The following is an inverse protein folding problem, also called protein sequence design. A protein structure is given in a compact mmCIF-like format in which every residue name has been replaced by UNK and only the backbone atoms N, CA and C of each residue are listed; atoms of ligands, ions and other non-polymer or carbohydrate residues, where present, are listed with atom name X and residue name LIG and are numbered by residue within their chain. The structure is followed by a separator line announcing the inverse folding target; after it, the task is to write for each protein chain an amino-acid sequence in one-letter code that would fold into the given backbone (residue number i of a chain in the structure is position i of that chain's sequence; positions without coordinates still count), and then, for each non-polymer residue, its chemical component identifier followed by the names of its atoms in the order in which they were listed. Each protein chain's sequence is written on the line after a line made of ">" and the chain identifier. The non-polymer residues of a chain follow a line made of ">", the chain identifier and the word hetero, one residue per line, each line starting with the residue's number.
data_IF_574710610245
#
_entry.id   IF_574710610245
#
_cell.length_a   1.000
_cell.length_b   1.000
_cell.length_c   1.000
_cell.angle_alpha   90.00
_cell.angle_beta   90.00
_cell.angle_gamma   90.00
#
_symmetry.space_group_name_H-M   'P 1'
#
loop_
_entity.id
_entity.type
_entity.pdbx_description
1 polymer ?
#
# COMPACT_ATOMS: atom_id res chain seq x y z
N UNK A 1 -7.30 7.90 -9.88
CA UNK A 1 -8.46 8.82 -8.84
C UNK A 1 -7.83 8.83 -8.22
N UNK A 2 -8.79 9.70 -6.88
CA UNK A 2 -8.61 10.27 -5.40
C UNK A 2 -8.47 9.51 -4.43
N UNK A 3 -7.21 9.69 -3.50
CA UNK A 3 -6.98 9.16 -2.62
C UNK A 3 -6.32 9.66 -1.59
N UNK A 4 -5.91 9.17 -0.32
CA UNK A 4 -5.76 10.55 0.82
C UNK A 4 -4.73 9.04 1.79
N UNK A 5 -3.36 10.06 2.26
CA UNK A 5 -2.68 9.77 2.74
C UNK A 5 -2.18 10.51 4.36
N UNK A 6 -2.31 9.59 5.33
CA UNK A 6 -2.55 10.25 6.82
C UNK A 6 -0.72 10.51 7.55
N UNK A 7 -0.41 11.28 8.20
CA UNK A 7 0.70 11.10 8.24
C UNK A 7 1.39 12.16 9.71
N UNK A 8 1.87 11.98 10.36
CA UNK A 8 2.79 13.02 11.65
C UNK A 8 4.15 12.97 11.47
N UNK A 9 4.42 12.70 10.29
CA UNK A 9 6.20 13.06 9.91
C UNK A 9 6.40 14.48 9.70
N UNK A 10 5.74 15.48 9.23
CA UNK A 10 5.41 16.56 9.00
C UNK A 10 5.01 17.23 7.60
N UNK A 11 5.46 17.66 7.07
CA UNK A 11 5.01 18.46 5.22
C UNK A 11 6.28 17.91 4.29
N UNK A 12 5.76 17.40 3.53
CA UNK A 12 6.76 17.42 2.21
C UNK A 12 6.24 17.56 0.75
N UNK A 13 6.99 17.53 0.23
CA UNK A 13 6.24 17.62 -1.36
C UNK A 13 6.48 17.24 -2.32
N UNK A 14 6.66 15.77 -2.00
CA UNK A 14 6.42 14.18 -2.40
C UNK A 14 6.71 13.04 -1.96
N UNK A 15 6.21 12.27 -1.93
CA UNK A 15 6.05 10.54 -1.39
C UNK A 15 7.76 10.19 -1.82
N UNK A 16 8.27 9.29 -1.14
CA UNK A 16 9.40 8.60 -1.87
C UNK A 16 9.70 7.31 -0.93
N UNK A 17 9.73 6.41 -1.96
CA UNK A 17 9.49 4.89 -1.39
C UNK A 17 11.03 4.30 -0.39
N UNK A 18 11.83 5.72 -0.70
CA UNK A 18 13.26 5.56 0.20
C UNK A 18 12.83 5.52 1.81
N UNK A 19 11.61 6.55 2.04
CA UNK A 19 10.78 6.27 3.34
C UNK A 19 10.28 4.88 4.16
N UNK A 20 10.04 4.30 3.11
CA UNK A 20 8.37 3.26 3.31
C UNK A 20 8.98 2.62 4.71
N UNK A 21 9.62 2.43 5.35
CA UNK A 21 9.88 1.81 6.72
C UNK A 21 10.42 2.55 7.78
N UNK A 22 10.02 4.30 7.56
CA UNK A 22 10.31 5.11 8.59
C UNK A 22 8.65 5.24 9.56
N UNK A 23 7.61 4.89 8.75
CA UNK A 23 6.59 5.26 9.56
C UNK A 23 6.05 3.56 10.35
N UNK A 24 4.87 3.69 11.07
CA UNK A 24 4.26 2.59 11.57
C UNK A 24 3.79 1.21 10.40
N UNK A 25 3.91 1.92 9.21
CA UNK A 25 3.53 0.65 7.94
C UNK A 25 4.80 -0.43 8.44
N UNK A 26 4.60 -1.66 8.71
CA UNK A 26 5.64 -3.15 8.24
C UNK A 26 5.14 -3.02 6.52
N UNK A 27 6.00 -3.44 5.91
CA UNK A 27 5.38 -3.87 4.52
C UNK A 27 4.87 -4.94 4.31
N UNK A 28 3.49 -4.94 5.17
CA UNK A 28 2.60 -5.90 5.25
C UNK A 28 1.98 -6.58 3.77
N UNK A 29 1.68 -5.36 3.23
CA UNK A 29 0.76 -5.18 2.07
C UNK A 29 1.46 -5.03 0.31
N UNK A 30 2.77 -4.76 0.51
CA UNK A 30 3.66 -4.54 -0.13
C UNK A 30 4.54 -3.31 -0.05
N UNK A 31 5.62 -3.13 -0.83
CA UNK A 31 6.43 -2.18 -0.97
C UNK A 31 5.87 -0.72 -1.65
N UNK A 32 5.67 0.14 -0.99
CA UNK A 32 4.56 0.82 -1.79
C UNK A 32 3.87 2.21 -0.99
N UNK A 33 3.76 3.42 -1.40
CA UNK A 33 3.26 4.38 -0.51
C UNK A 33 1.65 3.69 0.03
N UNK A 34 1.23 3.89 0.96
CA UNK A 34 0.11 3.07 1.49
C UNK A 34 -0.53 4.60 1.27
N UNK A 35 -2.15 4.39 0.95
CA UNK A 35 -3.15 5.30 0.84
C UNK A 35 -4.27 4.37 1.01
N UNK A 36 -5.59 5.33 0.92
CA UNK A 36 -6.86 5.12 1.52
C UNK A 36 -8.22 5.73 0.94
N UNK A 37 -8.79 5.15 0.94
CA UNK A 37 -10.40 6.25 -0.07
C UNK A 37 -10.76 6.90 0.42
N UNK A 38 -10.85 6.78 2.35
CA UNK A 38 -11.90 7.48 2.67
C UNK A 38 -10.56 8.54 4.28
N UNK A 39 -11.01 9.94 3.63
CA UNK A 39 -10.27 10.61 4.31
C UNK A 39 -10.23 10.57 6.19
N UNK A 40 -11.22 9.78 6.45
CA UNK A 40 -11.54 9.96 8.06
C UNK A 40 -10.23 8.88 8.30
N UNK A 41 -10.39 7.83 7.78
CA UNK A 41 -9.54 6.92 7.67
C UNK A 41 -7.89 7.10 7.42
N UNK A 42 -7.63 8.47 6.57
CA UNK A 42 -6.21 8.53 6.40
C UNK A 42 -5.81 9.36 7.61
N UNK A 43 -7.38 10.41 8.25
CA UNK A 43 -6.62 11.31 9.25
C UNK A 43 -6.42 9.95 10.33
N UNK A 44 -7.07 9.07 10.98
CA UNK A 44 -7.07 8.01 11.82
C UNK A 44 -5.60 7.31 11.79
N UNK A 45 -4.88 7.00 10.83
CA UNK A 45 -3.65 6.81 10.32
C UNK A 45 -2.07 7.59 10.33
N UNK A 46 -3.01 9.06 10.74
CA UNK A 46 -2.28 10.34 11.05
C UNK A 46 -1.21 10.14 12.23
N UNK A 47 -1.87 9.35 13.31
CA UNK A 47 -1.58 8.69 14.31
C UNK A 47 -0.71 7.77 14.30
N UNK A 48 0.81 8.03 14.84
CA UNK A 48 1.33 7.35 15.14
C UNK A 48 1.80 6.78 16.34
N UNK A 49 1.23 5.26 16.65
CA UNK A 49 1.97 5.11 18.28
C UNK A 49 3.06 4.98 18.39
N UNK A 50 4.08 4.83 17.56
CA UNK A 50 5.62 4.96 18.12
C UNK A 50 6.18 6.08 17.98
N UNK A 51 5.30 7.63 17.76
CA UNK A 51 5.73 8.51 18.11
C UNK A 51 4.75 9.53 18.42
N UNK A 52 4.09 8.88 19.53
CA UNK A 52 3.01 9.61 20.26
C UNK A 52 3.45 11.44 20.74
N UNK A 53 4.93 11.63 20.82
CA UNK A 53 4.96 13.09 21.01
C UNK A 53 4.64 13.86 19.58
N UNK A 54 4.54 13.66 18.47
CA UNK A 54 4.54 14.00 17.32
C UNK A 54 2.77 14.41 17.52
N UNK A 55 2.12 15.93 17.17
CA UNK A 55 1.33 16.73 17.76
C UNK A 55 0.23 17.33 16.56
N UNK A 56 1.34 17.02 15.39
CA UNK A 56 0.91 17.34 14.06
C UNK A 56 0.37 16.28 13.25
N UNK A 57 -1.10 16.51 12.60
CA UNK A 57 -1.58 15.66 12.16
C UNK A 57 -1.62 15.90 10.77
N UNK A 58 -1.30 15.28 9.58
CA UNK A 58 -1.26 15.90 7.92
C UNK A 58 -2.21 14.71 7.62
N UNK A 59 -3.23 15.33 6.55
CA UNK A 59 -4.07 14.52 5.38
C UNK A 59 -3.64 15.07 4.04
N UNK A 60 -3.13 14.24 3.40
CA UNK A 60 -2.64 14.15 2.24
C UNK A 60 -3.98 14.31 1.03
N UNK A 61 -4.47 14.95 0.19
CA UNK A 61 -5.17 14.60 -0.76
C UNK A 61 -4.16 13.75 -1.99
N UNK A 62 -4.48 13.05 -2.76
CA UNK A 62 -3.12 12.43 -3.82
C UNK A 62 -4.19 12.48 -5.19
N UNK A 63 -3.87 12.29 -5.85
CA UNK A 63 -4.32 11.69 -7.46
C UNK A 63 -2.89 10.26 -7.65
N UNK A 64 -3.78 9.24 -7.87
CA UNK A 64 -3.22 7.56 -7.75
C UNK A 64 -3.79 6.97 -9.83
N UNK A 65 -2.95 6.30 -10.02
CA UNK A 65 -3.14 5.65 -11.28
C UNK A 65 -4.99 4.85 -11.22
N UNK A 66 -6.10 5.34 -11.80
CA UNK A 66 -6.64 4.48 -11.53
C UNK A 66 -6.81 2.56 -11.51
N UNK A 67 -7.62 2.16 -10.43
CA UNK A 67 -7.74 1.16 -10.54
C UNK A 67 -8.35 0.27 -11.85
N UNK A 68 -7.51 -0.67 -12.27
CA UNK A 68 -8.15 -1.71 -13.05
C UNK A 68 -7.62 -3.66 -12.31
N UNK A 69 -8.16 -4.58 -13.46
CA UNK A 69 -8.21 -5.67 -13.23
C UNK A 69 -6.71 -6.25 -13.69
N UNK A 70 -5.89 -4.99 -14.81
CA UNK A 70 -4.63 -5.09 -15.37
C UNK A 70 -4.14 -4.65 -14.41
N UNK A 71 -3.73 -3.62 -14.00
CA UNK A 71 -2.97 -2.97 -13.03
C UNK A 71 -3.03 -3.19 -11.45
N UNK A 72 -3.21 -3.70 -10.55
CA UNK A 72 -3.89 -3.90 -9.38
C UNK A 72 -4.08 -5.48 -8.82
N UNK A 73 -3.11 -5.86 -8.08
CA UNK A 73 -2.99 -6.79 -6.97
C UNK A 73 -3.90 -6.94 -6.04
N UNK A 74 -5.24 -7.88 -6.15
CA UNK A 74 -6.11 -7.63 -5.45
C UNK A 74 -6.10 -8.76 -4.61
N UNK A 75 -5.66 -8.11 -3.09
CA UNK A 75 -5.40 -9.43 -1.87
C UNK A 75 -6.64 -9.67 -0.72
N UNK A 76 -7.92 -9.19 -1.51
CA UNK A 76 -8.99 -9.93 -1.23
C UNK A 76 -9.34 -11.61 -1.31
N UNK A 77 -9.85 -11.99 -0.36
CA UNK A 77 -9.89 -13.32 -0.51
C UNK A 77 -10.86 -13.79 -1.16
N UNK A 78 -10.59 -15.02 -1.82
CA UNK A 78 -11.43 -15.37 -2.92
C UNK A 78 -11.17 -15.24 -4.64
N UNK A 79 -10.52 -14.23 -4.49
CA UNK A 79 -10.21 -13.57 -5.94
C UNK A 79 -9.16 -13.76 -6.75
N UNK A 80 -9.31 -14.31 -7.69
CA UNK A 80 -7.84 -15.12 -8.46
C UNK A 80 -6.82 -13.54 -8.77
N UNK A 81 -6.04 -14.20 -9.48
CA UNK A 81 -4.71 -12.75 -9.53
C UNK A 81 -5.23 -12.63 -11.11
N UNK A 82 -5.50 -11.77 -11.62
CA UNK A 82 -5.93 -11.63 -12.86
C UNK A 82 -5.09 -11.90 -13.76
N UNK A 83 -5.59 -13.14 -14.83
CA UNK A 83 -4.97 -13.47 -15.43
C UNK A 83 -3.74 -12.50 -16.58
N UNK A 84 -4.01 -11.57 -17.29
CA UNK A 84 -3.10 -10.41 -17.70
C UNK A 84 -1.81 -10.17 -16.62
N UNK A 85 -2.04 -9.80 -15.39
CA UNK A 85 -0.73 -9.75 -14.78
C UNK A 85 0.12 -11.14 -14.53
N UNK A 86 -0.63 -12.17 -14.64
CA UNK A 86 0.18 -14.14 -14.53
C UNK A 86 0.41 -14.09 -15.85
N UNK A 87 0.34 -13.95 -16.98
CA UNK A 87 1.04 -13.90 -18.13
C UNK A 87 2.00 -12.90 -18.22
N UNK A 88 2.10 -11.63 -17.70
CA UNK A 88 3.37 -10.90 -17.90
C UNK A 88 4.41 -11.14 -16.84
N UNK A 89 4.14 -11.92 -15.72
CA UNK A 89 4.71 -12.32 -14.58
C UNK A 89 5.45 -13.68 -15.44
N UNK A 90 4.86 -14.37 -15.76
CA UNK A 90 5.80 -15.92 -16.48
C UNK A 90 6.16 -15.53 -17.25
N UNK A 91 5.94 -14.62 -18.40
CA UNK A 91 6.62 -14.09 -19.58
C UNK A 91 7.71 -13.47 -19.15
N UNK A 92 8.04 -12.94 -18.06
CA UNK A 92 9.45 -11.99 -17.90
C UNK A 92 10.22 -12.94 -16.45
N UNK A 93 9.80 -13.97 -15.67
CA UNK A 93 10.01 -14.88 -15.56
C UNK A 93 10.52 -16.22 -16.17
N UNK A 94 9.82 -16.13 -17.55
CA UNK A 94 10.73 -17.39 -18.28
C UNK A 94 10.23 -18.77 -17.68
N UNK A 95 9.23 -18.81 -16.85
CA UNK A 95 8.63 -20.23 -16.38
C UNK A 95 7.18 -19.70 -15.71
N UNK A 96 6.18 -21.24 -16.07
CA UNK A 96 4.65 -20.52 -15.42
C UNK A 96 4.89 -20.51 -14.07
N UNK A 97 4.24 -19.72 -13.55
CA UNK A 97 3.42 -19.71 -11.91
C UNK A 97 2.86 -20.80 -11.62
N UNK A 98 3.40 -21.45 -10.44
CA UNK A 98 2.42 -22.80 -9.74
C UNK A 98 0.95 -22.03 -9.68
N UNK A 99 -0.49 -22.99 -9.92
CA UNK A 99 -1.41 -23.15 -9.61
C UNK A 99 -2.10 -22.56 -8.33
N UNK A 100 -1.09 -23.01 -7.16
CA UNK A 100 -1.39 -22.60 -5.79
C UNK A 100 -0.83 -21.18 -5.32
N UNK A 101 -0.28 -20.43 -5.81
CA UNK A 101 0.15 -19.35 -6.38
C UNK A 101 -0.40 -18.06 -6.50
N UNK A 102 -1.21 -18.31 -7.65
CA UNK A 102 -2.27 -17.65 -9.01
C UNK A 102 -3.44 -17.69 -8.44
N UNK A 103 -4.05 -18.41 -6.94
CA UNK A 103 -5.11 -18.93 -6.15
C UNK A 103 -5.79 -17.14 -6.20
N UNK A 104 -4.71 -16.37 -5.55
CA UNK A 104 -5.26 -15.06 -4.58
C UNK A 104 -3.95 -14.42 -4.50
N UNK A 105 -3.75 -13.15 -4.31
CA UNK A 105 -2.83 -12.35 -4.59
C UNK A 105 -1.65 -11.96 -3.42
N UNK A 106 -1.84 -12.71 -1.94
CA UNK A 106 -1.30 -13.00 -0.97
C UNK A 106 -0.26 -13.93 -1.58
N UNK A 107 -1.15 -15.58 -1.39
CA UNK A 107 0.20 -16.37 -2.01
C UNK A 107 0.83 -16.12 -3.73
N UNK A 108 0.45 -15.35 -4.62
CA UNK A 108 1.04 -14.46 -5.42
C UNK A 108 2.40 -13.86 -5.20
N UNK A 109 2.14 -12.88 -4.42
CA UNK A 109 3.21 -11.91 -4.14
C UNK A 109 4.02 -12.70 -3.13
N UNK A 110 3.78 -13.52 -1.99
CA UNK A 110 5.03 -14.34 -1.68
C UNK A 110 5.69 -15.29 -2.54
N UNK A 111 5.12 -15.70 -3.87
CA UNK A 111 5.72 -16.56 -4.10
C UNK A 111 6.85 -15.91 -4.98
N UNK A 112 6.09 -14.35 -5.32
CA UNK A 112 7.15 -14.06 -6.06
C UNK A 112 8.31 -13.39 -5.28
N UNK A 113 8.08 -13.05 -4.12
CA UNK A 113 8.87 -12.91 -2.66
C UNK A 113 10.09 -14.00 -2.68
N UNK A 114 9.53 -15.01 -2.86
CA UNK A 114 10.21 -16.21 -2.22
C UNK A 114 11.18 -16.30 -4.06
N UNK A 115 10.75 -16.42 -4.46
CA UNK A 115 11.36 -16.44 -6.21
C UNK A 115 12.44 -15.45 -6.64
N UNK A 116 12.08 -14.17 -6.24
CA UNK A 116 13.38 -12.79 -6.83
C UNK A 116 14.39 -13.16 -5.57
N UNK A 117 14.72 -13.51 -4.29
CA UNK A 117 15.37 -13.62 -3.70
C UNK A 117 15.56 -14.74 -3.05
N UNK A 118 15.73 -15.68 -3.98
CA UNK A 118 16.10 -16.91 -3.62
C UNK A 118 15.48 -17.70 -2.50
N UNK A 119 15.06 -17.16 -1.78
CA UNK A 119 14.57 -18.06 -0.45
C UNK A 119 14.19 -19.03 -0.54
N UNK A 120 14.28 -20.28 -0.22
CA UNK A 120 13.93 -21.81 -0.21
C UNK A 120 13.21 -22.16 0.69
N UNK A 121 12.19 -22.59 0.69
CA UNK A 121 11.37 -23.25 1.84
C UNK A 121 9.54 -22.50 1.31
N UNK A 122 8.57 -23.33 2.63
CA UNK A 122 7.80 -22.77 2.20
C UNK A 122 7.39 -21.64 2.67
N UNK A 123 6.48 -20.93 2.00
CA UNK A 123 6.20 -19.44 1.88
C UNK A 123 5.75 -18.69 3.37
N UNK A 124 5.18 -19.81 4.01
CA UNK A 124 4.61 -19.19 5.49
C UNK A 124 5.94 -19.15 6.93
N UNK A 125 7.61 -19.30 6.64
CA UNK A 125 8.45 -20.10 7.05
C UNK A 125 9.26 -18.56 6.69
N UNK A 126 9.17 -17.72 5.98
CA UNK A 126 10.00 -16.94 5.99
C UNK A 126 10.29 -16.10 6.98
N UNK A 127 11.63 -15.54 7.57
CA UNK A 127 11.77 -14.54 8.42
C UNK A 127 11.35 -12.99 7.91
N UNK A 128 10.96 -12.38 8.91
CA UNK A 128 10.23 -11.10 8.91
C UNK A 128 11.36 -9.93 8.20
N UNK A 129 13.11 -10.58 8.07
CA UNK A 129 14.03 -9.78 7.47
C UNK A 129 13.71 -10.10 5.66
N UNK A 130 13.88 -11.40 5.91
CA UNK A 130 13.76 -11.92 4.58
C UNK A 130 12.89 -11.76 3.57
N UNK A 131 10.92 -11.52 4.17
CA UNK A 131 10.10 -10.88 4.32
C UNK A 131 10.14 -9.63 3.97
N UNK A 132 10.94 -8.42 4.28
CA UNK A 132 10.96 -7.30 3.79
C UNK A 132 11.63 -7.20 2.23
N UNK A 133 12.81 -7.74 2.45
CA UNK A 133 13.67 -7.85 1.09
C UNK A 133 12.83 -8.34 -0.25
N UNK A 134 12.16 -9.43 0.37
CA UNK A 134 11.49 -10.17 -1.04
C UNK A 134 9.91 -9.20 -1.07
N UNK A 135 8.99 -8.43 0.02
CA UNK A 135 8.17 -7.62 -0.57
C UNK A 135 8.17 -6.48 -1.27
N UNK A 136 9.71 -5.92 -1.19
CA UNK A 136 10.03 -4.76 -1.92
C UNK A 136 10.74 -5.37 -3.44
N UNK A 137 11.28 -6.69 -3.82
CA UNK A 137 11.69 -7.36 -4.91
C UNK A 137 10.36 -7.89 -5.37
N UNK A 138 9.11 -8.31 -4.95
CA UNK A 138 7.84 -8.44 -5.49
C UNK A 138 7.48 -6.96 -5.60
N UNK A 139 7.50 -6.31 -5.00
CA UNK A 139 6.80 -5.01 -5.14
C UNK A 139 7.50 -4.56 -6.96
N UNK A 140 9.03 -3.98 -6.75
CA UNK A 140 9.75 -3.64 -7.95
C UNK A 140 9.25 -4.32 -8.85
N UNK A 141 9.47 -5.55 -9.08
CA UNK A 141 8.71 -6.88 -9.89
C UNK A 141 7.95 -6.44 -10.49
N UNK A 142 6.54 -6.04 -9.72
CA UNK A 142 5.40 -6.29 -10.20
C UNK A 142 4.84 -4.56 -11.10
N UNK A 143 5.89 -3.52 -10.22
CA UNK A 143 5.73 -2.26 -10.59
C UNK A 143 6.53 -2.34 -12.40
N UNK A 144 7.79 -2.74 -12.41
CA UNK A 144 8.30 -2.69 -13.87
C UNK A 144 7.18 -4.17 -15.05
N UNK A 145 6.20 -4.03 -14.48
CA UNK A 145 5.22 -5.10 -15.39
C UNK A 145 3.73 -4.05 -15.48
N UNK A 146 3.88 -3.12 -15.03
CA UNK A 146 2.59 -2.19 -15.06
C UNK A 146 1.59 -2.80 -14.31
N UNK A 147 2.31 -3.26 -13.21
CA UNK A 147 0.91 -3.24 -11.92
C UNK A 147 1.35 -2.10 -11.04
N UNK A 148 0.30 -0.74 -11.26
CA UNK A 148 0.67 -0.04 -9.93
C UNK A 148 0.58 -0.35 -8.73
N UNK A 149 -0.88 -1.17 -8.50
CA UNK A 149 -1.54 -1.20 -7.09
C UNK A 149 -1.50 -2.45 -6.28
N UNK A 150 -1.50 -2.35 -5.35
CA UNK A 150 -1.91 -3.64 -4.41
C UNK A 150 -2.81 -3.05 -3.50
N UNK A 151 -3.81 -3.63 -3.49
CA UNK A 151 -5.05 -3.86 -2.98
C UNK A 151 -5.70 -4.17 -1.62
N UNK A 152 -5.90 -3.88 -0.69
CA UNK A 152 -6.56 -4.96 0.63
C UNK A 152 -7.62 -3.90 1.31
N UNK A 153 -8.77 -4.74 2.17
CA UNK A 153 -9.47 -3.96 2.56
C UNK A 153 -9.21 -3.61 3.52
N UNK A 154 -10.07 -2.33 4.28
CA UNK A 154 -9.83 -1.53 5.75
C UNK A 154 -10.18 -2.53 6.36
N UNK A 155 -11.46 -3.47 5.79
CA UNK A 155 -11.98 -4.21 7.38
C UNK A 155 -12.21 -5.31 6.65
N UNK A 156 -11.52 -6.56 6.77
CA UNK A 156 -11.46 -7.91 6.69
C UNK A 156 -12.86 -8.81 6.24
N UNK A 157 -13.84 -7.84 7.41
CA UNK A 157 -14.66 -8.66 7.67
C UNK A 157 -16.37 -7.76 6.86
N UNK A 158 -15.28 -6.44 6.23
CA UNK A 158 -16.52 -5.80 5.55
C UNK A 158 -15.60 -5.24 4.59
N UNK A 159 -14.71 -6.21 3.09
CA UNK A 159 -14.39 -6.15 2.26
C UNK A 159 -14.42 -4.94 1.34
N UNK A 160 -15.82 -5.08 1.44
CA UNK A 160 -16.41 -3.98 0.28
C UNK A 160 -16.57 -2.59 0.90
N UNK A 161 -16.77 -2.40 2.22
CA UNK A 161 -16.94 -0.79 2.40
C UNK A 161 -15.64 0.19 2.18
N UNK A 162 -14.65 -0.07 2.03
CA UNK A 162 -13.40 0.67 2.03
C UNK A 162 -12.11 -0.54 1.65
N UNK A 163 -11.37 0.38 0.73
CA UNK A 163 -10.08 -0.24 0.11
C UNK A 163 -8.60 0.41 1.16
N UNK A 164 -7.45 0.03 1.09
CA UNK A 164 -6.65 0.48 1.12
C UNK A 164 -5.53 0.14 -0.16
N UNK A 165 -4.81 1.27 -0.59
CA UNK A 165 -3.79 0.40 -1.68
C UNK A 165 -2.21 1.22 -0.99
N UNK A 166 -0.95 0.34 -2.06
CA UNK A 166 -0.24 0.50 -1.67
C UNK A 166 -0.11 0.64 -3.56
N UNK A 167 0.54 2.15 -3.62
CA UNK A 167 0.78 2.51 -5.01
C UNK A 167 2.57 2.20 -5.17
N UNK A 168 3.09 1.14 -6.10
CA UNK A 168 3.95 0.75 -6.43
C UNK A 168 5.07 1.51 -6.47
N UNK A 169 5.07 2.62 -7.42
CA UNK A 169 5.53 3.15 -8.24
C UNK A 169 5.51 4.99 -7.44
N UNK A 170 5.99 5.71 -6.70
CA UNK A 170 6.26 6.95 -5.53
C UNK A 170 5.83 8.05 -7.17
N UNK A 171 6.61 8.09 -7.82
CA UNK A 171 6.00 8.53 -9.22
C UNK A 171 5.05 9.34 -9.54
N UNK A 172 4.00 8.14 -9.35
CA UNK A 172 2.65 8.22 -9.64
C UNK A 172 1.80 8.58 -8.73
N UNK A 173 2.12 9.02 -7.69
CA UNK A 173 1.61 9.58 -6.77
C UNK A 173 1.51 11.32 -6.63
N UNK A 174 0.32 11.55 -6.80
CA UNK A 174 0.48 13.50 -6.86
C UNK A 174 -0.01 13.92 -5.90
N UNK A 175 0.64 14.62 -5.40
CA UNK A 175 0.05 15.74 -4.25
C UNK A 175 -0.87 16.33 -4.62
N UNK A 176 -2.24 16.75 -4.31
CA UNK A 176 -3.49 17.19 -4.78
C UNK A 176 -3.58 18.98 -3.77
N UNK A 177 -3.83 18.09 -2.67
CA UNK A 177 -3.70 19.06 -1.34
C UNK A 177 -2.91 18.62 -0.56
N UNK A 178 -2.49 19.50 1.05
CA UNK A 178 -2.34 18.97 1.96
C UNK A 178 -3.29 19.99 3.33
N UNK A 179 -3.87 18.83 3.90
CA UNK A 179 -4.46 19.55 5.29
C UNK A 179 -3.81 19.41 6.27
N UNK A 180 -3.85 20.18 7.52
CA UNK A 180 -3.34 19.48 8.73
C UNK A 180 -5.15 19.59 9.42
N UNK A 181 -4.80 18.78 10.18
CA UNK A 181 -6.16 18.15 11.11
C UNK A 181 -6.18 17.94 12.25
N UNK A 182 -6.77 18.14 13.72
CA UNK A 182 -7.21 17.90 14.69
C UNK A 182 -7.98 16.21 14.79
N UNK A 183 -6.99 15.54 15.46
CA UNK A 183 -8.17 14.01 16.08
C UNK A 183 -8.32 14.07 17.39
N UNK A 184 -9.06 13.36 18.10
CA UNK A 184 -9.81 13.06 19.21
C UNK A 184 -8.82 12.32 20.02
N UNK A 185 -8.41 12.68 21.31
CA UNK A 185 -7.53 11.72 22.40
C UNK A 185 -8.20 10.48 22.78
N UNK A 186 -9.14 9.84 22.38
CA UNK A 186 -9.86 8.50 22.91
C UNK A 186 -9.31 7.93 21.53
N UNK A 187 -9.74 7.93 20.27
CA UNK A 187 -9.75 6.44 19.21
C UNK A 187 -9.33 7.49 17.95
N UNK A 188 -8.14 8.53 18.49
CA UNK A 188 -7.36 9.27 17.33
C UNK A 188 -8.74 9.67 15.86
N UNK A 189 -9.91 9.80 16.08
CA UNK A 189 -10.41 10.03 14.88
C UNK A 189 -10.44 11.73 14.36
N UNK A 190 -10.51 11.53 13.12
CA UNK A 190 -11.00 12.65 12.63
C UNK A 190 -11.77 14.10 13.60
N UNK A 191 -11.83 15.07 14.26
CA UNK A 191 -12.32 16.00 14.48
C UNK A 191 -13.28 16.80 13.41
N UNK A 192 -14.12 16.36 12.67
CA UNK A 192 -15.01 17.44 12.15
C UNK A 192 -15.03 19.02 12.20
N UNK A 193 -14.75 19.46 11.12
CA UNK A 193 -14.24 20.80 10.75
C UNK A 193 -13.15 21.45 11.35
N UNK A 194 -12.11 20.46 12.13
CA UNK A 194 -10.48 21.15 12.10
C UNK A 194 -9.72 21.29 10.96
N UNK A 195 -10.10 20.75 9.42
CA UNK A 195 -9.10 20.56 8.82
C UNK A 195 -8.91 22.21 8.32
N UNK A 196 -7.60 22.38 8.19
CA UNK A 196 -6.91 23.36 7.96
C UNK A 196 -6.28 23.13 6.52
N UNK A 197 -6.63 23.92 5.41
CA UNK A 197 -5.42 23.70 4.17
C UNK A 197 -4.57 24.46 4.33
N UNK A 198 -3.53 23.51 4.14
CA UNK A 198 -1.51 24.28 4.11
C UNK A 198 -1.30 24.36 2.60
N UNK A 199 -1.60 23.47 2.17
CA UNK A 199 -0.89 23.60 0.53
C UNK A 199 -2.44 23.27 -0.48
N UNK A 200 -2.17 23.60 -1.51
CA UNK A 200 -3.04 22.92 -2.94
C UNK A 200 -1.60 23.18 -4.17
N UNK A 201 -1.93 22.01 -5.16
CA UNK A 201 -1.15 22.17 -6.06
C UNK A 201 -1.92 22.22 -7.68
#
# INVERSE_FOLDING_TARGET
>A
MEAYHGTSAGIFDSFSLGHALEGDGKVKFGWGVYVTEKYGTAAHYAFNKHRPENKEFYVYTVSIPDRTDDNCLSLLKGVPVAASIVRRVEAKLGEAVPSEARVEGIPFRKYLANRLTGAVGPVAKMTAKATVAGEKAASEFLASLDVDLIEWPYNWQKPEAEKNFAVLDDAKVHIVRIEKVDLDTKGHQLIEGSQQIIREF
#
